data_IF_987114630368
#
_entry.id   IF_987114630368
#
_cell.length_a   1.000
_cell.length_b   1.000
_cell.length_c   1.000
_cell.angle_alpha   90.00
_cell.angle_beta   90.00
_cell.angle_gamma   90.00
#
_symmetry.space_group_name_H-M   'P 1'
#
loop_
_entity.id
_entity.type
_entity.pdbx_description
1 polymer ?
#
# COMPACT_ATOMS: atom_id res chain seq x y z
N UNK A 1 7.34 -5.86 -6.12
CA UNK A 1 6.79 -5.93 -4.71
C UNK A 1 5.37 -6.29 -5.50
N UNK A 2 4.40 -6.43 -4.94
CA UNK A 2 2.87 -6.44 -5.12
C UNK A 2 2.29 -6.74 -4.19
N UNK A 3 0.68 -6.31 -5.02
CA UNK A 3 -0.34 -5.95 -3.82
C UNK A 3 -0.88 -7.28 -4.14
N UNK A 4 -1.09 -7.35 -2.27
CA UNK A 4 -1.40 -9.06 -1.94
C UNK A 4 -2.91 -9.43 -2.03
N UNK A 5 -3.98 -8.49 -1.88
CA UNK A 5 -5.71 -8.53 -2.13
C UNK A 5 -5.91 -7.34 -2.33
N UNK A 6 -7.35 -7.90 -2.57
CA UNK A 6 -8.38 -6.25 -3.18
C UNK A 6 -8.03 -6.17 -4.21
N UNK A 7 -8.35 -5.06 -4.79
CA UNK A 7 -9.49 -4.42 -6.07
C UNK A 7 -7.91 -4.48 -6.83
N UNK A 8 -6.59 -3.92 -6.41
CA UNK A 8 -5.58 -4.28 -7.24
C UNK A 8 -4.77 -5.46 -7.08
N UNK A 9 -4.83 -6.22 -6.48
CA UNK A 9 -4.22 -7.71 -6.28
C UNK A 9 -3.32 -7.95 -7.84
N UNK A 10 -2.35 -8.40 -7.60
CA UNK A 10 -1.35 -8.64 -8.67
C UNK A 10 -0.44 -7.48 -8.81
N UNK A 11 -1.22 -5.99 -9.03
CA UNK A 11 -0.45 -4.75 -9.28
C UNK A 11 0.99 -5.11 -8.87
N UNK A 12 1.92 -4.49 -9.56
CA UNK A 12 2.95 -3.75 -9.49
C UNK A 12 3.59 -3.26 -8.32
N UNK A 13 4.26 -2.84 -7.04
CA UNK A 13 4.54 -1.48 -6.53
C UNK A 13 6.36 -1.46 -7.26
N UNK A 14 6.22 -0.04 -7.32
CA UNK A 14 8.18 0.42 -7.70
C UNK A 14 8.58 0.76 -6.27
N UNK A 15 9.71 0.03 -6.65
CA UNK A 15 10.59 0.25 -5.72
C UNK A 15 11.37 1.23 -5.34
N UNK A 16 12.30 2.10 -5.06
CA UNK A 16 13.40 3.26 -5.30
C UNK A 16 14.80 2.82 -5.61
N UNK A 17 14.94 3.00 -6.69
CA UNK A 17 16.43 2.58 -7.60
C UNK A 17 17.63 1.54 -6.38
N UNK A 18 17.77 1.10 -6.78
CA UNK A 18 18.89 0.24 -6.01
C UNK A 18 18.20 -0.53 -5.15
N UNK A 19 17.21 -0.47 -4.78
CA UNK A 19 16.34 -1.26 -3.23
C UNK A 19 15.83 -2.57 -3.80
N UNK A 20 16.21 -3.63 -3.69
CA UNK A 20 15.62 -4.62 -3.30
C UNK A 20 14.32 -5.11 -3.11
N UNK A 21 13.08 -5.77 -3.73
CA UNK A 21 11.98 -6.20 -2.76
C UNK A 21 12.62 -7.77 -2.59
N UNK A 22 11.63 -7.98 -1.50
CA UNK A 22 12.03 -8.92 -0.41
C UNK A 22 10.87 -9.98 -0.44
N UNK A 23 10.34 -10.99 -0.66
CA UNK A 23 9.52 -12.03 -0.42
C UNK A 23 9.20 -11.77 1.33
N UNK A 24 9.98 -11.55 1.85
CA UNK A 24 10.05 -11.62 3.40
C UNK A 24 9.17 -10.37 3.90
N UNK A 25 9.14 -8.92 2.96
CA UNK A 25 8.55 -7.61 3.49
C UNK A 25 7.27 -7.90 2.78
N UNK A 26 6.72 -9.19 1.53
CA UNK A 26 5.38 -8.95 1.21
C UNK A 26 4.44 -10.20 2.42
N UNK A 27 5.47 -11.12 2.93
CA UNK A 27 4.44 -12.01 3.69
C UNK A 27 4.63 -10.92 5.11
N UNK A 28 5.18 -10.32 5.31
CA UNK A 28 4.86 -9.28 6.75
C UNK A 28 3.67 -8.35 6.56
N UNK A 29 3.30 -7.96 5.02
CA UNK A 29 2.19 -6.96 4.51
C UNK A 29 1.16 -7.89 4.51
N UNK A 30 1.21 -8.94 4.03
CA UNK A 30 0.29 -9.93 4.14
C UNK A 30 -0.39 -10.45 5.69
N UNK A 31 0.68 -10.81 6.31
CA UNK A 31 0.12 -11.31 8.00
C UNK A 31 -0.19 -9.55 8.68
N UNK A 32 0.13 -8.30 8.39
CA UNK A 32 -0.46 -7.26 8.53
C UNK A 32 -1.99 -6.90 8.54
N UNK A 33 -2.35 -7.55 7.20
CA UNK A 33 -4.00 -7.18 6.49
C UNK A 33 -4.62 -8.74 7.05
N UNK A 34 -3.69 -9.54 7.18
CA UNK A 34 -4.70 -10.79 7.89
C UNK A 34 -5.55 -10.14 8.78
N UNK A 35 -4.59 -9.41 10.05
CA UNK A 35 -4.84 -9.01 11.58
C UNK A 35 -6.14 -8.53 11.61
N UNK A 36 -5.91 -7.15 10.14
CA UNK A 36 -6.44 -6.06 10.08
C UNK A 36 -7.46 -6.30 9.40
N UNK A 37 -8.13 -7.50 8.53
CA UNK A 37 -8.99 -7.69 7.86
C UNK A 37 -10.17 -8.34 9.17
N UNK A 38 -9.88 -8.98 10.11
CA UNK A 38 -10.89 -9.33 11.26
C UNK A 38 -11.03 -7.52 12.14
N UNK A 39 -10.22 -6.66 11.84
CA UNK A 39 -10.45 -5.76 12.42
C UNK A 39 -11.01 -4.72 12.23
N UNK A 40 -11.42 -4.76 10.69
CA UNK A 40 -12.48 -3.87 10.26
C UNK A 40 -11.68 -2.71 8.79
N UNK A 41 -10.30 -3.19 8.36
CA UNK A 41 -9.92 -2.22 7.07
C UNK A 41 -11.35 -1.49 6.01
N UNK A 42 -11.86 -2.46 5.81
CA UNK A 42 -12.87 -2.03 4.58
C UNK A 42 -13.50 -0.62 5.77
N UNK A 43 -13.57 0.25 4.52
CA UNK A 43 -13.94 1.62 5.43
C UNK A 43 -13.36 2.55 6.31
N UNK A 44 -12.17 1.93 6.35
CA UNK A 44 -11.01 2.51 7.91
C UNK A 44 -10.73 3.79 6.47
N UNK A 45 -10.08 4.72 7.84
CA UNK A 45 -9.42 5.96 7.19
C UNK A 45 -8.01 5.37 7.91
N UNK A 46 -6.98 5.17 6.67
CA UNK A 46 -5.54 5.07 6.93
C UNK A 46 -4.60 6.16 7.42
N UNK A 47 -3.34 6.09 7.99
CA UNK A 47 -2.75 7.03 8.00
C UNK A 47 -1.34 6.25 7.87
N UNK A 48 -0.20 6.38 7.09
CA UNK A 48 0.66 5.28 6.73
C UNK A 48 1.74 6.48 7.12
N UNK A 49 2.83 6.57 8.64
CA UNK A 49 3.77 7.04 8.00
C UNK A 49 5.41 6.49 8.07
N UNK A 50 6.13 7.23 7.31
CA UNK A 50 7.15 6.45 6.96
C UNK A 50 6.86 5.44 5.84
N UNK A 51 6.03 6.25 4.99
CA UNK A 51 5.27 5.20 3.85
C UNK A 51 6.71 4.20 2.67
N UNK A 52 7.49 5.39 2.41
CA UNK A 52 7.82 4.69 1.44
C UNK A 52 7.36 4.22 -0.26
N UNK A 53 7.69 3.16 -0.32
CA UNK A 53 7.07 2.91 -1.89
C UNK A 53 5.23 3.07 -1.52
N UNK A 54 4.45 3.52 -0.96
CA UNK A 54 3.19 3.43 -0.48
C UNK A 54 2.70 2.18 -0.56
N UNK A 55 3.43 0.89 -0.27
CA UNK A 55 2.68 -0.41 -0.40
C UNK A 55 2.04 -0.66 0.59
N UNK A 56 2.09 0.09 2.12
CA UNK A 56 1.32 -0.43 3.10
C UNK A 56 -0.62 0.51 2.76
N UNK A 57 -0.34 2.09 2.00
CA UNK A 57 -1.57 2.40 2.20
C UNK A 57 -2.40 1.89 1.33
N UNK A 58 -1.20 1.73 -0.19
CA UNK A 58 -1.93 1.12 -1.13
C UNK A 58 -2.87 -0.12 -0.96
N UNK A 59 -2.03 -0.93 0.00
CA UNK A 59 -3.21 -2.30 0.05
C UNK A 59 -4.29 -2.13 0.67
N UNK A 60 -3.89 -1.26 1.43
CA UNK A 60 -5.07 -1.01 2.65
C UNK A 60 -6.26 -0.56 1.53
N UNK A 61 -5.92 0.64 0.56
CA UNK A 61 -7.05 1.01 -0.01
C UNK A 61 -7.48 0.51 -0.99
N UNK A 62 -6.75 -1.03 -1.53
CA UNK A 62 -7.05 -2.53 -2.69
C UNK A 62 -7.75 -2.59 -1.85
N UNK A 63 -8.23 -3.12 -0.25
CA UNK A 63 -8.76 -3.93 0.38
C UNK A 63 -10.04 -3.60 0.82
N UNK A 64 -10.62 -1.88 0.50
CA UNK A 64 -11.98 -1.47 0.40
C UNK A 64 -11.25 -0.61 1.71
N UNK A 65 -10.45 0.44 2.27
CA UNK A 65 -9.95 1.27 3.07
C UNK A 65 -10.69 2.32 2.57
N UNK A 66 -11.50 3.61 3.12
CA UNK A 66 -12.16 4.34 2.64
C UNK A 66 -11.24 5.64 1.83
N UNK A 67 -10.49 5.44 2.77
CA UNK A 67 -8.93 7.04 2.39
C UNK A 67 -7.77 6.25 3.51
N UNK A 68 -6.73 6.90 2.74
CA UNK A 68 -5.36 6.91 3.08
C UNK A 68 -4.83 8.04 2.89
N UNK A 69 -3.46 8.60 3.73
CA UNK A 69 -2.57 9.37 4.09
C UNK A 69 -1.77 9.21 4.22
N UNK A 70 -0.55 8.99 2.77
CA UNK A 70 0.69 7.77 2.89
C UNK A 70 1.42 9.64 2.86
N UNK A 71 3.03 9.40 4.42
CA UNK A 71 3.74 10.47 4.57
C UNK A 71 5.39 9.69 4.13
N UNK A 72 5.95 10.18 3.39
CA UNK A 72 7.04 10.30 3.30
C UNK A 72 7.89 11.59 2.72
N UNK A 73 9.24 12.06 3.09
CA UNK A 73 8.98 13.01 2.72
C UNK A 73 10.56 13.20 1.60
N UNK A 74 10.51 11.89 1.38
CA UNK A 74 11.58 11.60 -0.28
C UNK A 74 10.80 10.65 -1.08
N UNK A 75 9.72 10.36 -1.11
CA UNK A 75 9.18 9.33 -1.67
C UNK A 75 8.01 9.95 -2.26
N UNK A 76 7.40 11.15 -2.45
CA UNK A 76 6.30 11.20 -2.64
C UNK A 76 5.63 11.26 -3.69
N UNK A 77 6.35 11.15 -4.98
CA UNK A 77 5.94 11.11 -6.24
C UNK A 77 5.90 9.35 -6.81
N UNK A 78 7.06 9.02 -5.89
CA UNK A 78 7.01 7.40 -6.20
C UNK A 78 5.69 7.04 -5.84
N UNK A 79 5.18 7.43 -4.69
CA UNK A 79 4.01 6.94 -3.88
C UNK A 79 2.94 7.00 -4.46
N UNK A 80 2.57 8.52 -5.84
CA UNK A 80 1.41 8.96 -5.78
C UNK A 80 1.81 8.04 -7.52
N UNK A 81 3.00 8.27 -8.10
CA UNK A 81 2.77 6.97 -9.44
C UNK A 81 2.60 5.61 -9.16
N UNK A 82 2.50 5.07 -8.21
CA UNK A 82 1.94 3.63 -7.05
C UNK A 82 0.93 3.61 -7.67
N UNK A 83 0.05 4.69 -6.36
CA UNK A 83 -1.06 4.47 -6.42
C UNK A 83 -2.01 4.73 -7.45
N UNK A 84 -1.23 6.02 -8.64
CA UNK A 84 -2.43 5.85 -9.83
C UNK A 84 -1.85 4.54 -10.78
N UNK A 85 -0.73 3.77 -11.25
CA UNK A 85 -0.86 2.63 -11.26
C UNK A 85 -1.82 0.78 -10.29
N UNK A 86 -1.93 1.61 -9.65
CA UNK A 86 -3.01 0.44 -9.12
C UNK A 86 -4.56 1.58 -8.62
N UNK A 87 -4.96 2.48 -9.53
CA UNK A 87 -6.02 2.55 -9.61
C UNK A 87 -6.63 3.57 -7.91
N UNK A 88 -5.69 3.72 -6.81
CA UNK A 88 -6.65 4.40 -5.92
C UNK A 88 -6.41 5.75 -5.33
N UNK A 89 -5.67 6.24 -6.49
CA UNK A 89 -4.99 7.63 -6.29
C UNK A 89 -6.21 8.59 -6.03
N UNK A 90 -7.26 8.10 -5.85
CA UNK A 90 -8.72 9.33 -5.66
C UNK A 90 -8.80 9.16 -4.48
N UNK A 91 -8.21 8.22 -3.63
CA UNK A 91 -8.76 8.06 -1.86
C UNK A 91 -7.65 8.04 -1.28
N UNK A 92 -6.26 8.45 -1.78
CA UNK A 92 -5.34 8.81 -1.42
C UNK A 92 -5.09 10.44 -1.08
#
# INVERSE_FOLDING_TARGET
MRIIGGTAKGHTIKSPKGVDTRPTLDRVRESIFNVLAHRGIYGARVLDLFSGTGAIAIEALSRGAESAIAVDFRTGKLIRENATHCRVEDRM
#
